data_IF_241298064749
#
_entry.id   IF_241298064749
#
_cell.length_a   1.000
_cell.length_b   1.000
_cell.length_c   1.000
_cell.angle_alpha   90.00
_cell.angle_beta   90.00
_cell.angle_gamma   90.00
#
_symmetry.space_group_name_H-M   'P 1'
#
loop_
_entity.id
_entity.type
_entity.pdbx_description
1 polymer ?
#
# COMPACT_ATOMS: atom_id res chain seq x y z
N UNK A 1 17.11 8.75 24.76
CA UNK A 1 17.29 8.22 23.39
C UNK A 1 15.73 9.05 22.80
N UNK A 2 15.41 10.09 22.21
CA UNK A 2 14.10 10.49 22.01
C UNK A 2 14.44 11.13 20.31
N UNK A 3 13.98 10.55 19.72
CA UNK A 3 13.11 10.77 18.40
C UNK A 3 12.03 9.97 17.77
N UNK A 4 11.38 9.70 18.46
CA UNK A 4 10.22 8.36 18.05
C UNK A 4 9.17 8.78 16.87
N UNK A 5 8.58 10.01 17.42
CA UNK A 5 7.93 10.54 16.36
C UNK A 5 8.41 11.12 14.85
N UNK A 6 9.37 11.49 14.93
CA UNK A 6 10.04 11.60 13.16
C UNK A 6 9.87 10.54 12.08
N UNK A 7 10.54 8.99 12.71
CA UNK A 7 10.48 7.68 12.22
C UNK A 7 8.72 7.75 11.90
N UNK A 8 8.08 7.70 12.64
CA UNK A 8 6.32 7.42 12.14
C UNK A 8 6.37 8.36 11.41
N UNK A 9 6.66 9.72 11.22
CA UNK A 9 5.88 10.56 10.12
C UNK A 9 6.76 9.98 8.87
N UNK A 10 7.66 9.76 8.80
CA UNK A 10 8.95 8.94 7.69
C UNK A 10 7.98 7.85 7.08
N UNK A 11 7.45 6.94 7.95
CA UNK A 11 6.53 5.55 7.75
C UNK A 11 5.42 5.91 7.54
N UNK A 12 4.80 7.06 8.02
CA UNK A 12 3.33 7.69 7.05
C UNK A 12 3.70 8.37 5.66
N UNK A 13 4.55 8.99 5.67
CA UNK A 13 5.06 9.38 4.38
C UNK A 13 4.97 8.46 3.37
N UNK A 14 6.40 7.34 3.48
CA UNK A 14 6.74 6.64 2.81
C UNK A 14 5.27 5.13 2.47
N UNK A 15 4.59 4.86 2.93
CA UNK A 15 3.48 4.15 3.05
C UNK A 15 2.10 4.85 2.37
N UNK A 16 2.35 5.72 2.49
CA UNK A 16 1.47 7.06 1.30
C UNK A 16 1.74 6.66 -0.09
N UNK A 17 3.17 7.18 -0.19
CA UNK A 17 3.81 7.04 -1.37
C UNK A 17 3.49 5.69 -2.18
N UNK A 18 3.82 4.11 -1.48
CA UNK A 18 3.41 3.14 -1.49
C UNK A 18 2.12 3.17 -2.50
N UNK A 19 1.27 2.98 -1.26
CA UNK A 19 -0.45 2.73 -2.04
C UNK A 19 -0.47 3.63 -3.14
N UNK A 20 -0.16 5.01 -2.90
CA UNK A 20 -0.25 5.79 -4.73
C UNK A 20 0.06 4.63 -5.70
N UNK A 21 1.24 3.86 -5.74
CA UNK A 21 2.11 2.98 -6.72
C UNK A 21 1.23 1.99 -6.99
N UNK A 22 1.12 0.99 -5.58
CA UNK A 22 -0.26 0.33 -5.92
C UNK A 22 -1.69 0.52 -6.38
N UNK A 23 -2.18 1.57 -6.19
CA UNK A 23 -3.37 2.14 -6.53
C UNK A 23 -2.84 2.30 -8.44
N UNK A 24 -1.83 2.53 -8.60
CA UNK A 24 -1.79 2.84 -10.20
C UNK A 24 -1.15 1.52 -11.08
N UNK A 25 -0.61 0.78 -10.16
CA UNK A 25 -0.35 -0.92 -10.77
C UNK A 25 -2.02 -2.06 -10.89
N UNK A 26 -2.73 -1.35 -9.78
CA UNK A 26 -4.01 -1.98 -9.60
C UNK A 26 -5.05 -1.56 -11.26
N UNK A 27 -4.93 -0.34 -11.15
CA UNK A 27 -5.71 -0.02 -12.52
C UNK A 27 -5.35 -0.34 -13.60
N UNK A 28 -4.03 -0.26 -14.02
CA UNK A 28 -3.30 -1.20 -15.07
C UNK A 28 -3.62 -2.26 -15.08
N UNK A 29 -3.52 -3.10 -14.45
CA UNK A 29 -3.65 -4.80 -14.02
C UNK A 29 -5.48 -5.11 -14.73
N UNK A 30 -6.20 -4.43 -13.76
CA UNK A 30 -7.56 -4.20 -14.32
C UNK A 30 -8.10 -3.64 -15.50
N UNK A 31 -7.44 -2.62 -16.59
CA UNK A 31 -7.51 -2.56 -17.82
C UNK A 31 -6.91 -3.93 -18.64
N UNK A 32 -5.60 -4.95 -17.90
CA UNK A 32 -5.60 -6.05 -18.70
C UNK A 32 -6.36 -6.83 -18.62
N UNK A 33 -7.05 -7.07 -17.55
CA UNK A 33 -8.11 -7.71 -16.53
C UNK A 33 -9.11 -7.86 -18.15
N UNK A 34 -9.45 -6.59 -18.42
CA UNK A 34 -10.75 -5.79 -18.53
C UNK A 34 -10.69 -6.97 -20.13
N UNK A 35 -9.46 -6.63 -20.67
CA UNK A 35 -9.04 -7.18 -22.45
C UNK A 35 -9.00 -8.45 -22.15
N UNK A 36 -8.16 -9.15 -21.41
CA UNK A 36 -8.29 -10.93 -21.41
C UNK A 36 -8.52 -10.96 -19.86
N UNK A 37 -9.84 -11.75 -19.55
CA UNK A 37 -10.31 -11.91 -18.05
C UNK A 37 -9.76 -13.35 -18.02
N UNK A 38 -9.58 -13.85 -19.18
CA UNK A 38 -9.14 -15.17 -18.22
C UNK A 38 -7.53 -15.35 -17.86
N UNK A 39 -6.84 -14.47 -18.21
CA UNK A 39 -5.27 -14.67 -17.77
C UNK A 39 -5.23 -14.57 -16.76
N UNK A 40 -4.48 -16.03 -16.23
CA UNK A 40 -4.04 -16.25 -14.74
C UNK A 40 -2.77 -15.21 -13.96
N UNK A 41 -1.61 -14.84 -15.21
CA UNK A 41 -0.75 -14.11 -14.78
C UNK A 41 -1.41 -12.31 -14.37
N UNK A 42 -2.56 -12.16 -14.84
CA UNK A 42 -2.88 -11.04 -14.41
C UNK A 42 -3.98 -10.93 -13.02
N UNK A 43 -4.88 -12.26 -12.97
CA UNK A 43 -5.46 -12.42 -12.00
C UNK A 43 -4.56 -12.82 -11.00
N UNK A 44 -3.17 -13.13 -10.82
CA UNK A 44 -2.19 -13.57 -9.84
C UNK A 44 -1.64 -12.35 -9.77
N UNK A 45 -1.09 -11.19 -10.36
CA UNK A 45 -0.70 -10.24 -9.89
C UNK A 45 -1.89 -9.71 -9.55
N UNK A 46 -3.03 -9.38 -9.71
CA UNK A 46 -4.17 -8.49 -8.99
C UNK A 46 -4.60 -8.95 -7.36
N UNK A 47 -4.47 -10.35 -7.32
CA UNK A 47 -4.27 -11.24 -6.27
C UNK A 47 -3.20 -10.29 -5.12
N UNK A 48 -1.52 -10.16 -5.69
CA UNK A 48 -0.63 -9.81 -5.00
C UNK A 48 -1.05 -8.54 -4.70
N UNK A 49 -1.12 -7.53 -5.66
CA UNK A 49 -1.22 -5.63 -5.23
C UNK A 49 -2.55 -5.88 -4.32
N UNK A 50 -3.39 -6.49 -4.33
CA UNK A 50 -4.94 -6.41 -3.48
C UNK A 50 -4.17 -6.80 -2.07
N UNK A 51 -3.11 -7.80 -2.08
CA UNK A 51 -2.20 -8.66 -0.59
C UNK A 51 -1.57 -7.78 -0.37
N UNK A 52 -0.34 -6.72 -0.96
CA UNK A 52 0.34 -5.89 -0.36
C UNK A 52 -0.02 -4.53 -0.09
N UNK A 53 -1.32 -3.94 -0.82
CA UNK A 53 -2.44 -2.89 -0.30
C UNK A 53 -3.17 -2.89 1.06
N UNK A 54 -3.57 -4.09 1.58
CA UNK A 54 -4.10 -4.68 2.39
C UNK A 54 -2.73 -4.07 3.64
N UNK A 55 -1.63 -4.82 3.48
CA UNK A 55 -0.51 -4.45 4.03
C UNK A 55 0.17 -2.93 4.36
N UNK A 56 0.34 -2.47 3.83
CA UNK A 56 0.41 -1.43 3.30
C UNK A 56 -0.78 -0.21 4.07
N UNK A 57 -1.60 -0.67 3.81
CA UNK A 57 -2.44 0.15 4.66
C UNK A 57 -2.58 0.17 6.37
N UNK A 58 -2.09 -1.52 6.52
CA UNK A 58 -2.31 -1.53 8.03
C UNK A 58 -1.16 -0.80 8.46
N UNK A 59 -0.13 -1.02 7.93
CA UNK A 59 1.20 -0.13 8.18
C UNK A 59 1.08 0.91 8.52
N UNK A 60 0.43 1.93 7.13
CA UNK A 60 -0.02 3.46 7.75
C UNK A 60 -0.90 3.31 8.89
N UNK A 61 -2.10 2.64 9.25
CA UNK A 61 -2.80 3.04 10.30
C UNK A 61 -2.15 2.42 11.36
N UNK A 62 -0.89 1.56 11.90
CA UNK A 62 -0.39 1.26 12.43
C UNK A 62 0.65 2.50 13.05
N UNK A 63 1.71 3.16 12.13
CA UNK A 63 2.13 4.57 11.83
C UNK A 63 1.38 5.63 12.05
N UNK A 64 0.23 6.12 12.04
CA UNK A 64 -0.61 6.81 12.50
C UNK A 64 -0.69 7.08 14.02
N UNK A 65 -1.31 5.58 14.26
CA UNK A 65 -1.89 4.97 15.64
C UNK A 65 -0.89 5.54 16.40
N UNK A 66 0.66 5.04 16.05
CA UNK A 66 1.79 5.42 17.23
C UNK A 66 2.22 6.81 17.20
N UNK A 67 2.41 7.44 15.99
CA UNK A 67 2.13 9.16 15.96
C UNK A 67 1.82 9.62 16.55
N UNK A 68 0.29 9.49 16.51
CA UNK A 68 -0.70 10.08 17.27
C UNK A 68 -0.25 9.85 18.93
N UNK A 69 0.22 8.45 19.27
CA UNK A 69 0.39 8.52 20.93
C UNK A 69 2.06 9.53 21.56
N UNK A 70 2.34 9.45 20.71
CA UNK A 70 3.59 10.17 20.38
C UNK A 70 3.90 11.31 20.32
N UNK A 71 2.92 12.60 20.06
CA UNK A 71 2.43 13.63 19.93
C UNK A 71 1.81 14.03 21.63
#
# INVERSE_FOLDING_TARGET
>A
MKMPCQEYELQIRKARETIGLLEDKLQKVRQKLEKSPEDATFRRELKQITLDMTITMNELEHAKSEFENCK
#
